data_IF_379394961821
#
_entry.id   IF_379394961821
#
_cell.length_a   1.000
_cell.length_b   1.000
_cell.length_c   1.000
_cell.angle_alpha   90.00
_cell.angle_beta   90.00
_cell.angle_gamma   90.00
#
_symmetry.space_group_name_H-M   'P 1'
#
loop_
_entity.id
_entity.type
_entity.pdbx_description
1 polymer ?
#
# COMPACT_ATOMS: atom_id res chain seq x y z
N UNK A 1 -26.91 -4.20 -20.14
CA UNK A 1 -25.48 -4.04 -19.92
C UNK A 1 -25.44 -3.00 -19.38
N UNK A 2 -26.00 -2.02 -19.71
CA UNK A 2 -25.62 -0.44 -19.09
C UNK A 2 -25.92 -0.44 -17.56
N UNK A 3 -27.06 -0.42 -17.49
CA UNK A 3 -27.91 -0.62 -15.81
C UNK A 3 -27.07 -1.42 -14.80
N UNK A 4 -26.64 -2.84 -15.31
CA UNK A 4 -25.29 -3.23 -14.96
C UNK A 4 -24.44 -2.82 -14.74
N UNK A 5 -23.74 -2.07 -15.51
CA UNK A 5 -22.62 -1.44 -14.96
C UNK A 5 -23.13 0.05 -14.20
N UNK A 6 -24.04 0.59 -14.52
CA UNK A 6 -24.19 1.64 -13.64
C UNK A 6 -24.71 1.39 -11.76
N UNK A 7 -25.08 0.18 -12.05
CA UNK A 7 -25.50 -0.26 -10.33
C UNK A 7 -24.30 -0.92 -9.98
N UNK A 8 -23.32 -1.31 -10.52
CA UNK A 8 -21.46 -1.84 -10.16
C UNK A 8 -20.63 -0.44 -9.41
N UNK A 9 -21.12 0.38 -10.44
CA UNK A 9 -20.69 2.00 -10.24
C UNK A 9 -21.10 2.73 -9.16
N UNK A 10 -22.66 2.43 -9.00
CA UNK A 10 -23.14 2.93 -7.50
C UNK A 10 -22.86 2.10 -6.38
N UNK A 11 -22.77 1.10 -6.78
CA UNK A 11 -22.35 -0.10 -5.56
C UNK A 11 -20.93 0.74 -5.01
N UNK A 12 -20.02 0.97 -5.57
CA UNK A 12 -18.57 1.37 -5.25
C UNK A 12 -18.42 3.21 -5.12
N UNK A 13 -19.25 3.71 -6.06
CA UNK A 13 -18.77 5.01 -5.94
C UNK A 13 -20.24 5.89 -6.14
N UNK A 14 -21.16 5.66 -4.47
CA UNK A 14 -22.44 6.24 -4.70
C UNK A 14 -22.40 7.74 -4.85
N UNK A 15 -21.90 8.42 -3.65
CA UNK A 15 -21.89 9.67 -4.13
C UNK A 15 -21.01 10.22 -5.47
N UNK A 16 -20.05 9.60 -5.82
CA UNK A 16 -20.01 10.63 -6.87
C UNK A 16 -20.83 10.04 -8.37
N UNK A 17 -21.58 8.76 -8.39
CA UNK A 17 -22.72 8.67 -9.27
C UNK A 17 -23.90 9.60 -9.05
N UNK A 18 -24.38 9.94 -7.92
CA UNK A 18 -25.50 10.38 -7.79
C UNK A 18 -24.96 12.27 -8.04
N UNK A 19 -23.75 12.86 -7.93
CA UNK A 19 -23.26 13.90 -8.33
C UNK A 19 -23.37 13.84 -9.42
N UNK A 20 -22.82 13.13 -10.42
CA UNK A 20 -22.74 13.28 -11.66
C UNK A 20 -24.18 13.10 -12.45
N UNK A 21 -25.23 12.15 -11.69
CA UNK A 21 -26.86 12.31 -11.97
C UNK A 21 -27.34 13.71 -11.73
N UNK A 22 -27.35 14.20 -10.61
CA UNK A 22 -27.44 15.61 -10.35
C UNK A 22 -27.27 16.66 -11.26
N UNK A 23 -26.17 16.65 -11.93
CA UNK A 23 -26.01 17.71 -12.37
C UNK A 23 -26.26 17.63 -13.84
N UNK A 24 -26.70 16.44 -14.42
CA UNK A 24 -27.20 15.88 -15.63
C UNK A 24 -28.90 16.38 -15.66
N UNK A 25 -29.63 16.40 -14.09
CA UNK A 25 -30.82 16.89 -13.82
C UNK A 25 -32.07 15.10 -14.26
N UNK A 26 -30.67 14.06 -13.78
CA UNK A 26 -31.22 12.72 -14.36
C UNK A 26 -31.83 12.02 -13.02
N UNK A 27 -31.54 12.69 -12.08
CA UNK A 27 -31.88 12.02 -10.16
C UNK A 27 -34.07 12.38 -10.62
N UNK A 28 -34.72 11.59 -10.55
CA UNK A 28 -35.80 11.33 -10.48
C UNK A 28 -36.12 10.77 -9.16
N UNK A 29 -37.16 10.42 -8.89
CA UNK A 29 -37.94 9.22 -7.84
C UNK A 29 -38.24 8.43 -8.70
N UNK A 30 -38.98 8.30 -9.66
CA UNK A 30 -38.33 6.65 -10.29
C UNK A 30 -36.93 6.38 -10.45
N UNK A 31 -36.10 6.80 -10.52
CA UNK A 31 -34.13 6.52 -10.28
C UNK A 31 -34.22 6.18 -8.61
N UNK A 32 -34.80 6.60 -7.74
CA UNK A 32 -34.21 6.40 -6.87
C UNK A 32 -35.07 4.88 -6.77
N UNK A 33 -35.86 4.93 -6.87
CA UNK A 33 -37.33 4.20 -6.65
C UNK A 33 -36.45 2.37 -7.53
N UNK A 34 -36.22 2.62 -8.95
CA UNK A 34 -35.01 1.60 -9.26
C UNK A 34 -34.04 1.27 -8.34
N UNK A 35 -33.06 2.34 -8.27
CA UNK A 35 -31.94 1.81 -7.68
C UNK A 35 -31.68 1.66 -6.49
N UNK A 36 -32.92 1.41 -5.30
CA UNK A 36 -33.18 1.13 -4.30
C UNK A 36 -33.38 -0.76 -4.68
N UNK A 37 -34.63 -0.68 -5.17
CA UNK A 37 -34.96 -1.86 -5.40
C UNK A 37 -34.06 -2.72 -5.86
N UNK A 38 -32.75 -2.22 -6.78
CA UNK A 38 -32.10 -3.27 -7.39
C UNK A 38 -30.96 -3.50 -5.93
N UNK A 39 -30.78 -2.61 -5.39
CA UNK A 39 -29.70 -2.40 -4.21
C UNK A 39 -29.78 -3.67 -3.53
N UNK A 40 -31.39 -3.20 -2.74
CA UNK A 40 -32.56 -4.62 -2.07
C UNK A 40 -31.62 -6.09 -2.36
N UNK A 41 -32.46 -6.18 -3.36
CA UNK A 41 -32.09 -7.63 -4.11
C UNK A 41 -30.74 -8.45 -3.91
N UNK A 42 -29.90 -7.49 -4.29
CA UNK A 42 -28.08 -7.20 -3.95
C UNK A 42 -27.93 -7.89 -2.78
N UNK A 43 -28.47 -6.75 -1.83
CA UNK A 43 -28.24 -7.13 -0.24
C UNK A 43 -28.99 -8.27 0.18
N UNK A 44 -30.13 -8.74 -0.34
CA UNK A 44 -30.45 -10.04 0.07
C UNK A 44 -30.01 -10.81 -0.74
N UNK A 45 -29.45 -11.40 -1.54
CA UNK A 45 -28.55 -11.77 -2.59
C UNK A 45 -27.41 -11.88 -1.54
N UNK A 46 -26.44 -11.24 -1.21
CA UNK A 46 -25.19 -11.23 -0.53
C UNK A 46 -25.35 -11.93 0.73
N UNK A 47 -26.46 -11.33 1.58
CA UNK A 47 -26.88 -12.12 2.72
C UNK A 47 -27.38 -13.02 3.28
N UNK A 48 -27.88 -13.54 2.21
CA UNK A 48 -28.29 -15.17 2.10
C UNK A 48 -27.41 -15.76 2.26
N UNK A 49 -26.21 -15.61 2.34
CA UNK A 49 -24.79 -16.82 2.82
C UNK A 49 -24.52 -16.92 4.11
N UNK A 50 -25.22 -15.84 4.91
CA UNK A 50 -24.75 -15.58 6.47
C UNK A 50 -25.86 -15.92 7.30
N UNK A 51 -25.79 -16.14 8.61
CA UNK A 51 -26.44 -15.78 9.57
C UNK A 51 -27.10 -14.95 9.63
N UNK A 52 -27.99 -15.02 10.13
CA UNK A 52 -29.10 -13.72 10.37
C UNK A 52 -28.39 -12.50 11.87
N UNK A 53 -27.64 -13.23 12.66
CA UNK A 53 -26.92 -12.66 13.69
C UNK A 53 -25.56 -12.05 13.03
N UNK A 54 -25.01 -12.34 11.55
CA UNK A 54 -24.03 -11.72 11.02
C UNK A 54 -24.11 -10.71 10.19
N UNK A 55 -25.43 -10.58 9.28
CA UNK A 55 -26.02 -9.64 8.69
C UNK A 55 -26.20 -7.80 9.69
N UNK A 56 -27.19 -8.79 11.00
CA UNK A 56 -27.48 -7.55 11.15
C UNK A 56 -25.97 -6.65 12.05
N UNK A 57 -25.01 -7.70 12.74
CA UNK A 57 -23.67 -6.81 13.13
C UNK A 57 -23.06 -5.75 12.14
N UNK A 58 -23.13 -6.41 10.08
CA UNK A 58 -23.11 -5.32 9.50
C UNK A 58 -23.96 -4.87 8.97
N UNK A 59 -25.18 -4.55 9.42
CA UNK A 59 -25.77 -3.70 9.21
C UNK A 59 -25.40 -1.99 9.91
N UNK A 60 -25.71 -0.80 8.54
CA UNK A 60 -25.32 0.57 8.93
C UNK A 60 -26.67 0.75 10.07
N UNK A 61 -25.72 1.71 10.95
CA UNK A 61 -26.02 2.46 12.95
C UNK A 61 -27.52 2.73 12.31
N UNK A 62 -27.75 3.79 11.23
CA UNK A 62 -28.42 4.78 10.82
C UNK A 62 -29.87 4.43 10.30
N UNK A 63 -29.60 2.92 9.56
CA UNK A 63 -30.47 2.73 9.12
C UNK A 63 -30.94 0.73 9.31
N UNK A 64 -30.21 0.57 9.89
CA UNK A 64 -30.04 -0.93 10.49
C UNK A 64 -31.58 -1.53 10.37
N UNK A 65 -32.30 -0.75 11.41
CA UNK A 65 -33.93 -1.92 11.40
C UNK A 65 -34.55 -1.87 10.13
N UNK A 66 -34.60 -1.03 9.60
CA UNK A 66 -35.56 -0.74 8.42
C UNK A 66 -34.60 -1.42 7.37
N UNK A 67 -33.52 -1.74 7.50
CA UNK A 67 -32.65 -2.64 6.44
C UNK A 67 -32.94 -3.98 6.68
N UNK A 68 -32.92 -4.48 7.48
CA UNK A 68 -32.92 -5.76 8.66
C UNK A 68 -34.46 -6.00 7.82
N UNK A 69 -35.78 -5.12 7.96
CA UNK A 69 -36.63 -5.37 7.75
C UNK A 69 -37.11 -5.73 6.07
N UNK A 70 -36.15 -5.08 5.43
CA UNK A 70 -36.77 -4.99 3.96
C UNK A 70 -36.16 -6.31 3.50
N UNK A 71 -35.00 -6.68 3.96
CA UNK A 71 -34.17 -7.86 3.65
C UNK A 71 -34.77 -9.25 4.35
N UNK A 72 -35.20 -9.16 4.84
CA UNK A 72 -36.19 -10.27 5.52
C UNK A 72 -37.88 -10.17 4.82
N UNK A 73 -37.70 -9.48 3.75
CA UNK A 73 -39.27 -9.57 3.11
C UNK A 73 -39.81 -10.48 1.82
N UNK A 74 -40.62 -11.19 2.03
CA UNK A 74 -40.73 -12.64 1.11
C UNK A 74 -41.99 -11.91 0.15
N UNK A 75 -41.73 -12.37 -1.13
CA UNK A 75 -42.42 -11.99 -2.00
C UNK A 75 -44.18 -12.68 -2.05
N UNK A 76 -44.01 -14.13 -1.41
CA UNK A 76 -45.35 -14.91 -1.29
C UNK A 76 -45.99 -14.19 0.01
N UNK A 77 -45.75 -13.20 0.62
CA UNK A 77 -46.20 -12.49 1.62
C UNK A 77 -47.79 -12.06 1.56
N UNK A 78 -48.91 -11.66 2.33
CA UNK A 78 -49.57 -10.77 2.43
C UNK A 78 -49.88 -9.73 1.58
N UNK A 79 -51.11 -9.16 0.81
CA UNK A 79 -50.97 -7.51 0.11
C UNK A 79 -50.77 -6.93 0.62
N UNK A 80 -51.14 -6.71 2.00
CA UNK A 80 -50.56 -5.66 3.31
C UNK A 80 -49.39 -5.70 3.63
N UNK A 81 -48.13 -6.40 3.80
CA UNK A 81 -46.90 -6.30 3.74
C UNK A 81 -46.11 -6.02 2.89
N UNK A 82 -46.95 -6.28 1.31
CA UNK A 82 -46.16 -5.70 0.33
C UNK A 82 -46.63 -4.45 0.02
N UNK A 83 -47.60 -4.20 0.55
CA UNK A 83 -48.12 -2.35 0.63
C UNK A 83 -47.42 -1.92 1.75
N UNK A 84 -46.92 -2.25 2.32
CA UNK A 84 -46.34 -1.66 3.49
C UNK A 84 -45.09 -1.54 3.76
N UNK A 85 -43.94 -2.29 2.25
CA UNK A 85 -42.49 -1.83 2.14
C UNK A 85 -42.52 -1.11 1.35
N UNK A 86 -43.06 -0.82 0.22
CA UNK A 86 -43.61 -0.03 -0.52
C UNK A 86 -43.84 0.91 -0.05
N UNK A 87 -44.38 1.59 0.84
CA UNK A 87 -44.78 2.76 1.59
C UNK A 87 -43.72 2.97 2.49
N UNK A 88 -42.75 2.08 2.80
CA UNK A 88 -41.28 2.86 3.39
C UNK A 88 -40.31 3.16 2.56
N UNK A 89 -40.36 2.04 1.28
CA UNK A 89 -39.20 2.85 0.36
C UNK A 89 -40.17 4.17 -0.40
N UNK A 90 -41.10 4.57 -0.48
CA UNK A 90 -41.91 5.75 -1.35
C UNK A 90 -41.50 7.02 0.31
N UNK A 91 -41.78 6.12 1.63
CA UNK A 91 -41.12 7.69 2.40
C UNK A 91 -39.76 7.92 2.62
N UNK A 92 -38.52 6.33 2.01
CA UNK A 92 -37.46 6.98 2.20
C UNK A 92 -37.40 8.17 1.14
N UNK A 93 -37.46 8.13 -0.43
CA UNK A 93 -37.82 8.84 -1.31
C UNK A 93 -38.59 10.04 -0.83
N UNK A 94 -40.06 10.44 -0.24
CA UNK A 94 -40.29 11.64 -0.01
C UNK A 94 -39.76 12.60 0.76
N UNK A 95 -38.86 11.98 1.76
CA UNK A 95 -37.84 12.90 2.79
C UNK A 95 -37.12 13.10 2.40
N UNK A 96 -36.19 13.32 1.51
CA UNK A 96 -34.80 13.17 0.75
C UNK A 96 -33.89 12.51 1.44
N UNK A 97 -34.66 11.65 1.93
CA UNK A 97 -32.89 10.41 2.61
C UNK A 97 -32.61 9.45 1.67
N UNK A 98 -32.63 9.57 -0.07
CA UNK A 98 -32.76 8.43 -0.31
C UNK A 98 -31.12 7.87 -0.49
N UNK A 99 -30.49 9.00 -0.86
CA UNK A 99 -29.21 9.44 -1.14
C UNK A 99 -28.16 8.59 0.01
N UNK A 100 -28.63 9.08 1.21
CA UNK A 100 -28.14 8.13 2.22
C UNK A 100 -28.52 6.84 2.36
N UNK A 101 -29.55 6.70 2.15
CA UNK A 101 -30.03 5.07 2.38
C UNK A 101 -29.22 4.11 0.78
N UNK A 102 -29.18 4.96 -0.36
CA UNK A 102 -28.26 4.24 -1.36
C UNK A 102 -27.19 4.14 -0.79
N UNK A 103 -25.93 4.99 0.06
CA UNK A 103 -25.35 4.74 0.44
C UNK A 103 -24.84 3.72 1.39
N UNK A 104 -26.13 3.95 2.23
CA UNK A 104 -25.67 2.83 3.39
C UNK A 104 -26.38 1.17 2.97
N UNK A 105 -27.12 1.16 2.17
CA UNK A 105 -27.24 -0.14 1.13
C UNK A 105 -25.96 -0.72 -0.03
N UNK A 106 -25.33 0.51 -0.43
CA UNK A 106 -23.62 -0.05 -1.27
C UNK A 106 -22.75 -0.21 -0.37
N UNK A 107 -22.82 0.00 0.92
CA UNK A 107 -21.78 -0.06 2.57
C UNK A 107 -21.97 -1.64 2.66
N UNK A 108 -23.44 -1.93 3.28
CA UNK A 108 -23.76 -2.61 3.14
C UNK A 108 -23.46 -4.23 2.26
N UNK A 109 -23.71 -4.02 1.09
CA UNK A 109 -23.71 -4.93 0.04
C UNK A 109 -21.81 -5.21 -0.13
N UNK A 110 -21.46 -3.96 0.40
CA UNK A 110 -19.52 -4.35 0.06
C UNK A 110 -19.22 -5.48 1.23
N UNK A 111 -19.60 -5.06 2.41
CA UNK A 111 -19.51 -5.53 3.70
C UNK A 111 -19.42 -7.45 3.19
N UNK A 112 -21.12 -7.04 2.74
CA UNK A 112 -21.45 -9.09 3.15
C UNK A 112 -20.74 -9.22 1.47
N UNK A 113 -20.36 -9.06 -0.02
CA UNK A 113 -19.42 -9.63 -0.60
C UNK A 113 -18.32 -10.11 -0.58
N UNK A 114 -17.50 -9.02 0.36
CA UNK A 114 -16.26 -9.66 0.94
C UNK A 114 -16.00 -9.84 2.29
N UNK A 115 -16.16 -10.92 3.04
CA UNK A 115 -16.07 -11.14 4.35
C UNK A 115 -14.82 -10.64 5.10
N UNK A 116 -13.70 -11.27 4.52
CA UNK A 116 -12.32 -11.14 4.94
C UNK A 116 -11.69 -10.63 3.33
N UNK A 117 -10.47 -9.44 3.68
CA UNK A 117 -9.60 -8.78 2.54
C UNK A 117 -8.16 -9.39 2.73
N UNK A 118 -7.71 -10.31 1.99
CA UNK A 118 -6.25 -10.85 2.28
C UNK A 118 -5.76 -9.75 1.59
N UNK A 119 -4.28 -8.67 1.70
CA UNK A 119 -3.76 -8.15 1.02
C UNK A 119 -2.10 -9.10 1.22
N UNK A 120 -1.97 -9.22 0.15
CA UNK A 120 -0.48 -10.00 -0.32
C UNK A 120 1.03 -9.24 -0.61
N UNK A 121 0.55 -8.06 -0.22
CA UNK A 121 1.83 -7.31 0.25
C UNK A 121 2.13 -6.26 -1.23
N UNK A 122 3.20 -5.49 -0.92
CA UNK A 122 3.93 -4.54 -1.91
C UNK A 122 2.82 -3.52 -2.18
N UNK A 123 2.23 -2.91 -1.28
CA UNK A 123 1.57 -1.97 -1.45
C UNK A 123 2.25 -0.79 -1.99
N UNK A 124 3.64 -0.68 -1.47
CA UNK A 124 4.43 0.24 -1.55
C UNK A 124 5.43 -0.03 -3.50
N UNK A 125 4.81 -0.83 -3.86
CA UNK A 125 6.06 -1.28 -4.90
C UNK A 125 6.09 0.01 -6.19
N UNK A 126 5.91 0.12 -7.35
CA UNK A 126 6.01 1.06 -8.47
C UNK A 126 5.05 1.87 -8.41
N UNK A 127 3.57 1.64 -8.21
CA UNK A 127 2.05 2.16 -8.42
C UNK A 127 2.74 3.59 -7.51
N UNK A 128 1.29 4.46 -7.99
CA UNK A 128 0.60 5.33 -7.01
C UNK A 128 0.02 5.57 -6.09
N UNK A 129 0.37 6.12 -5.69
CA UNK A 129 -1.29 6.29 -4.26
C UNK A 129 -0.86 5.17 -2.90
N UNK A 130 0.10 5.13 -3.01
CA UNK A 130 -0.18 3.63 -1.88
C UNK A 130 -0.46 4.61 -0.55
N UNK A 131 -0.07 5.66 -0.60
CA UNK A 131 -0.78 6.29 1.11
C UNK A 131 -2.18 6.55 1.07
N UNK A 132 -3.18 6.77 -0.64
CA UNK A 132 -4.06 6.54 -0.49
C UNK A 132 -5.24 5.27 -0.22
N UNK A 133 -4.16 4.74 -0.57
CA UNK A 133 -4.99 3.02 -0.85
C UNK A 133 -4.88 2.42 0.56
N UNK A 134 -3.55 2.84 1.54
CA UNK A 134 -3.76 2.71 3.25
C UNK A 134 -4.79 3.28 4.09
N UNK A 135 -5.05 4.61 3.49
CA UNK A 135 -6.56 5.06 3.84
C UNK A 135 -7.27 4.66 3.83
N UNK A 136 -7.98 3.90 2.74
CA UNK A 136 -8.96 2.98 2.10
C UNK A 136 -9.21 1.50 2.85
N UNK A 137 -7.94 1.19 2.98
CA UNK A 137 -7.53 -0.16 4.17
C UNK A 137 -7.75 0.03 5.50
N UNK A 138 -7.47 1.26 5.93
CA UNK A 138 -7.48 1.63 7.75
C UNK A 138 -9.11 1.80 7.89
N UNK A 139 -9.95 2.20 7.33
CA UNK A 139 -11.72 2.23 6.92
C UNK A 139 -12.29 0.53 6.58
N UNK A 140 -11.39 -0.05 6.23
CA UNK A 140 -11.72 -1.80 5.50
C UNK A 140 -12.30 -2.55 7.07
N UNK A 141 -13.73 -2.91 6.79
CA UNK A 141 -13.83 -3.74 7.97
C UNK A 141 -13.20 -5.25 8.68
N UNK A 142 -12.68 -5.67 7.42
CA UNK A 142 -11.71 -7.07 8.27
C UNK A 142 -10.84 -7.01 7.00
N UNK A 143 -9.65 -7.37 7.34
CA UNK A 143 -8.84 -7.35 6.70
C UNK A 143 -7.48 -7.78 7.41
N UNK A 144 -6.45 -8.68 6.72
CA UNK A 144 -5.06 -8.88 6.67
C UNK A 144 -4.20 -8.53 5.66
N UNK A 145 -2.28 -8.19 6.33
CA UNK A 145 -1.63 -7.58 5.56
C UNK A 145 -0.49 -8.66 5.32
N UNK A 146 -0.23 -9.57 4.80
CA UNK A 146 0.92 -10.28 4.18
C UNK A 146 2.33 -9.02 3.74
N UNK A 147 3.14 -8.44 4.27
CA UNK A 147 4.35 -7.42 3.78
C UNK A 147 5.02 -8.51 3.00
N UNK A 148 5.15 -7.44 2.13
CA UNK A 148 5.70 -7.45 0.70
C UNK A 148 7.46 -6.93 0.93
N UNK A 149 8.10 -6.89 0.64
CA UNK A 149 9.56 -6.64 0.42
C UNK A 149 9.52 -4.85 0.19
N UNK A 150 8.96 -4.59 -0.42
CA UNK A 150 8.86 -3.10 -0.69
C UNK A 150 8.01 -2.28 0.80
N UNK A 151 7.40 -2.63 1.55
CA UNK A 151 6.24 -2.75 2.72
C UNK A 151 7.10 -2.67 3.75
N UNK A 152 7.79 -3.53 3.89
CA UNK A 152 9.52 -3.94 5.03
C UNK A 152 10.36 -2.90 4.66
N UNK A 153 10.83 -2.16 3.70
CA UNK A 153 11.93 -1.21 3.09
C UNK A 153 11.24 0.49 3.77
N UNK A 154 9.58 0.18 3.52
CA UNK A 154 9.11 1.19 4.04
C UNK A 154 9.17 1.67 5.63
N UNK A 155 8.42 0.47 6.05
CA UNK A 155 8.60 0.30 7.99
C UNK A 155 9.87 0.38 7.95
N UNK A 156 10.59 0.01 7.29
CA UNK A 156 12.56 0.66 7.98
C UNK A 156 12.31 1.74 7.97
N UNK A 157 12.19 2.58 6.96
CA UNK A 157 12.45 3.64 6.61
C UNK A 157 11.75 4.94 8.05
N UNK A 158 10.43 4.42 8.15
CA UNK A 158 10.01 5.18 9.37
C UNK A 158 10.62 4.95 10.80
N UNK A 159 11.28 4.14 10.84
CA UNK A 159 11.69 3.98 12.07
C UNK A 159 13.15 4.16 11.91
N UNK A 160 13.59 5.18 10.91
CA UNK A 160 14.29 5.51 10.88
C UNK A 160 16.02 5.20 10.88
N UNK A 161 15.49 3.54 9.95
CA UNK A 161 17.07 3.09 9.16
C UNK A 161 17.04 3.72 7.85
N UNK A 162 18.99 4.25 7.81
CA UNK A 162 19.14 5.14 6.45
C UNK A 162 19.37 4.41 5.50
N UNK A 163 19.81 3.45 5.19
CA UNK A 163 19.64 2.58 4.35
C UNK A 163 18.04 2.40 3.70
N UNK A 164 17.45 1.96 4.47
CA UNK A 164 16.11 1.63 3.50
C UNK A 164 15.62 3.33 3.44
N UNK A 165 15.54 4.49 4.30
CA UNK A 165 15.52 5.69 3.56
C UNK A 165 15.84 5.76 1.91
N UNK A 166 17.23 5.59 2.26
CA UNK A 166 17.74 5.99 0.83
C UNK A 166 17.28 5.19 -0.29
N UNK A 167 16.68 4.18 -0.30
CA UNK A 167 16.40 3.28 -0.99
C UNK A 167 15.12 3.77 -1.32
N UNK A 168 14.08 3.80 -0.51
CA UNK A 168 12.84 4.03 -0.74
C UNK A 168 12.51 5.56 -1.28
N UNK A 169 13.29 6.62 -1.11
CA UNK A 169 13.51 7.74 -1.78
C UNK A 169 14.26 7.72 -3.81
N UNK A 170 14.87 6.50 -3.76
CA UNK A 170 15.74 6.24 -4.38
C UNK A 170 14.30 5.47 -5.60
N UNK A 171 13.86 4.49 -5.07
CA UNK A 171 12.66 3.45 -5.67
C UNK A 171 11.47 4.68 -6.36
N UNK A 172 11.25 5.93 -5.57
CA UNK A 172 10.47 6.74 -5.50
C UNK A 172 10.55 7.53 -7.19
N UNK A 173 11.76 8.33 -6.50
CA UNK A 173 12.81 9.03 -7.72
C UNK A 173 13.12 8.10 -9.21
N UNK A 174 13.15 6.94 -9.33
CA UNK A 174 13.62 6.07 -10.67
C UNK A 174 11.91 5.48 -11.29
N UNK A 175 11.13 5.33 -10.57
CA UNK A 175 9.46 5.23 -11.14
C UNK A 175 8.77 6.73 -11.15
N UNK A 176 8.71 7.62 -10.65
CA UNK A 176 8.49 8.94 -11.04
C UNK A 176 7.38 9.10 -9.73
N UNK A 177 7.55 8.51 -8.80
CA UNK A 177 6.52 8.58 -7.66
C UNK A 177 7.15 9.31 -6.43
N UNK A 178 7.49 10.83 -6.78
CA UNK A 178 8.17 11.69 -5.56
C UNK A 178 6.45 12.23 -4.80
N UNK A 179 5.38 12.33 -5.91
CA UNK A 179 4.25 12.51 -5.10
C UNK A 179 3.99 11.68 -4.15
N UNK A 180 4.52 10.62 -3.27
CA UNK A 180 4.06 10.10 -2.42
C UNK A 180 5.07 10.45 -1.59
N UNK A 181 6.46 11.11 -1.60
CA UNK A 181 7.35 11.51 -1.03
C UNK A 181 6.34 12.66 -0.32
N UNK A 182 6.50 13.46 -1.02
CA UNK A 182 6.15 15.32 -1.18
C UNK A 182 4.41 15.50 -0.46
N UNK A 183 4.01 14.78 -1.59
CA UNK A 183 2.58 15.22 -1.30
C UNK A 183 1.83 14.72 -0.09
N UNK A 184 2.34 12.96 -0.53
CA UNK A 184 1.24 12.22 0.13
C UNK A 184 1.98 12.08 1.69
N UNK A 185 3.07 12.09 2.14
CA UNK A 185 3.65 12.20 3.64
C UNK A 185 4.80 13.32 4.25
N UNK A 186 4.81 14.53 3.09
CA UNK A 186 5.44 15.48 3.72
C UNK A 186 6.98 15.45 4.04
N UNK A 187 7.25 14.15 2.76
CA UNK A 187 8.91 14.23 3.21
C UNK A 187 9.65 15.25 2.36
N UNK A 188 10.30 16.02 2.77
CA UNK A 188 11.05 17.02 1.56
C UNK A 188 12.09 16.31 0.91
N UNK A 189 12.33 16.76 -0.53
CA UNK A 189 13.49 16.04 -1.26
C UNK A 189 14.62 16.98 -1.29
N UNK A 190 14.29 18.44 -0.72
CA UNK A 190 14.48 19.68 -1.24
C UNK A 190 16.37 19.51 -0.77
N UNK A 191 16.52 18.59 0.34
CA UNK A 191 18.52 18.79 1.02
C UNK A 191 18.97 17.93 -0.46
N UNK A 192 18.75 16.75 -0.61
CA UNK A 192 18.86 16.00 -1.70
C UNK A 192 19.09 16.63 -2.94
N UNK A 193 18.35 17.33 -3.40
CA UNK A 193 18.11 18.15 -4.85
C UNK A 193 19.38 19.15 -4.46
N UNK A 194 19.94 19.92 -3.25
CA UNK A 194 19.96 21.10 -3.72
C UNK A 194 21.88 20.31 -3.37
N UNK A 195 21.87 19.21 -2.73
CA UNK A 195 23.87 18.86 -2.63
C UNK A 195 23.79 18.17 -4.06
N UNK A 196 22.94 17.01 -4.67
CA UNK A 196 23.05 16.89 -5.92
C UNK A 196 23.47 17.64 -6.40
N UNK A 197 22.61 19.20 -6.76
CA UNK A 197 23.01 20.01 -7.78
C UNK A 197 24.87 20.60 -7.49
N UNK A 198 25.04 20.59 -6.57
CA UNK A 198 26.06 21.31 -6.17
C UNK A 198 27.39 20.35 -6.05
N UNK A 199 27.20 19.01 -6.26
CA UNK A 199 28.22 18.05 -6.53
C UNK A 199 28.43 17.48 -7.92
N UNK A 200 27.35 17.92 -8.40
CA UNK A 200 27.43 16.93 -9.82
C UNK A 200 26.71 18.33 -11.07
N UNK A 201 27.12 19.27 -10.59
CA UNK A 201 26.82 20.24 -11.44
C UNK A 201 26.80 20.40 -12.88
N UNK A 202 26.68 19.43 -14.01
CA UNK A 202 26.69 19.17 -15.25
C UNK A 202 25.65 18.24 -15.57
N UNK A 203 25.07 18.25 -14.35
CA UNK A 203 24.06 16.95 -14.80
C UNK A 203 22.27 17.75 -14.51
N UNK A 204 21.34 17.06 -14.66
CA UNK A 204 19.78 18.04 -14.64
C UNK A 204 19.60 17.87 -13.25
N UNK A 205 19.20 18.69 -12.39
CA UNK A 205 18.63 18.38 -11.51
C UNK A 205 18.44 17.71 -10.60
N UNK A 206 17.65 16.64 -11.29
CA UNK A 206 16.78 14.91 -10.73
C UNK A 206 17.93 14.24 -10.98
N UNK A 207 18.61 14.20 -12.02
CA UNK A 207 19.96 13.49 -12.17
C UNK A 207 20.64 13.45 -11.16
N UNK A 208 20.70 14.53 -10.98
CA UNK A 208 22.31 14.91 -10.50
C UNK A 208 21.65 14.08 -9.27
N UNK A 209 20.57 14.69 -8.44
CA UNK A 209 20.20 14.24 -7.01
C UNK A 209 20.15 12.75 -7.15
N UNK A 210 19.74 11.82 -7.96
CA UNK A 210 19.45 10.17 -8.04
C UNK A 210 20.87 9.85 -8.26
N UNK A 211 21.87 10.52 -9.15
CA UNK A 211 23.31 9.37 -8.59
C UNK A 211 23.40 10.08 -7.15
N UNK A 212 23.71 11.15 -6.77
CA UNK A 212 24.43 11.34 -5.29
C UNK A 212 23.51 10.70 -4.23
N UNK A 213 22.32 10.41 -4.52
CA UNK A 213 21.58 9.32 -3.62
C UNK A 213 22.28 7.98 -3.88
N UNK A 214 22.07 7.79 -5.23
CA UNK A 214 22.82 6.10 -5.12
C UNK A 214 24.49 5.92 -4.69
N UNK A 215 25.35 7.15 -4.74
CA UNK A 215 26.28 6.82 -4.01
C UNK A 215 26.33 6.69 -2.45
N UNK A 216 25.65 7.49 -1.55
CA UNK A 216 25.00 7.26 -0.60
C UNK A 216 24.51 5.95 -0.14
N UNK A 217 23.65 5.85 -0.98
CA UNK A 217 23.41 4.22 -0.51
C UNK A 217 24.22 3.02 -0.80
N UNK A 218 24.67 3.07 -1.83
CA UNK A 218 26.01 2.43 -1.78
C UNK A 218 26.87 2.12 -0.50
N UNK A 219 26.58 3.59 0.21
CA UNK A 219 27.87 3.46 1.00
C UNK A 219 27.23 2.87 2.19
N UNK A 220 25.77 3.66 2.58
CA UNK A 220 25.14 2.59 3.58
C UNK A 220 24.96 1.38 3.74
N UNK A 221 24.85 0.83 2.59
CA UNK A 221 24.63 -0.87 2.40
C UNK A 221 26.20 -1.43 2.26
N UNK A 222 26.88 -0.75 2.07
CA UNK A 222 28.49 -1.06 1.98
C UNK A 222 29.11 -0.81 3.85
N UNK A 223 28.28 -0.46 4.65
CA UNK A 223 28.33 -0.04 5.69
C UNK A 223 27.76 -1.52 6.65
N UNK A 224 26.77 -1.42 6.23
CA UNK A 224 25.62 -2.53 6.82
C UNK A 224 26.25 -3.81 6.60
N UNK A 225 26.64 -4.05 5.46
CA UNK A 225 27.72 -5.23 5.07
C UNK A 225 28.88 -5.68 5.68
N UNK A 226 29.61 -4.22 5.79
CA UNK A 226 30.75 -4.53 6.54
C UNK A 226 30.64 -4.93 8.28
N UNK A 227 29.69 -4.55 8.59
CA UNK A 227 29.11 -4.61 10.18
C UNK A 227 28.52 -6.01 10.36
N UNK A 228 28.13 -7.19 9.24
CA UNK A 228 27.03 -7.73 9.36
C UNK A 228 27.79 -9.44 8.31
N UNK A 229 29.26 -9.44 8.56
CA UNK A 229 29.84 -10.46 7.18
C UNK A 229 28.71 -11.62 7.00
N UNK A 230 27.90 -12.14 8.01
CA UNK A 230 27.78 -13.21 8.41
C UNK A 230 26.20 -13.14 7.05
N UNK A 231 25.88 -12.11 6.62
CA UNK A 231 24.85 -11.92 5.37
C UNK A 231 25.32 -12.89 4.47
N UNK A 232 26.77 -12.93 3.79
CA UNK A 232 27.51 -13.30 2.64
C UNK A 232 26.92 -12.33 1.74
N UNK A 233 26.95 -11.45 1.86
CA UNK A 233 26.81 -10.07 1.15
C UNK A 233 28.11 -9.73 0.25
N UNK A 234 29.24 -9.95 0.45
CA UNK A 234 30.53 -9.10 0.15
C UNK A 234 30.64 -8.66 -1.22
N UNK A 235 30.29 -9.65 -2.04
CA UNK A 235 30.07 -9.38 -3.51
C UNK A 235 29.24 -8.20 -3.96
N UNK A 236 28.37 -7.75 -2.80
CA UNK A 236 27.80 -6.52 -3.36
C UNK A 236 28.74 -4.92 -2.72
N UNK A 237 29.93 -5.27 -2.07
CA UNK A 237 30.61 -4.73 -1.88
C UNK A 237 31.71 -3.88 -3.31
N UNK A 238 31.35 -2.61 -3.89
CA UNK A 238 31.66 -2.44 -5.00
C UNK A 238 32.42 -0.44 -5.55
N UNK A 239 32.31 -0.34 -4.56
CA UNK A 239 32.84 0.82 -4.07
C UNK A 239 34.80 0.95 -4.48
N UNK A 240 35.11 -0.56 -3.10
CA UNK A 240 36.17 -1.01 -3.16
C UNK A 240 37.06 -1.46 -4.65
N UNK A 241 36.13 -1.43 -5.65
CA UNK A 241 36.42 -2.61 -6.33
C UNK A 241 36.40 -1.79 -7.66
N UNK A 242 36.47 -0.54 -7.66
CA UNK A 242 36.85 0.19 -8.72
C UNK A 242 38.14 0.65 -9.51
N UNK A 243 37.82 0.22 -10.39
CA UNK A 243 39.60 0.43 -10.80
C UNK A 243 39.22 2.04 -11.97
N UNK A 244 39.65 3.32 -11.39
CA UNK A 244 39.01 4.01 -11.62
C UNK A 244 39.94 4.56 -13.15
N UNK A 245 41.16 4.14 -13.15
CA UNK A 245 41.98 4.18 -14.62
C UNK A 245 41.45 3.29 -15.94
N UNK A 246 41.31 2.01 -15.61
CA UNK A 246 40.46 1.44 -16.69
C UNK A 246 39.39 1.64 -16.44
N UNK A 247 38.52 2.33 -15.87
CA UNK A 247 37.23 2.23 -15.94
C UNK A 247 36.39 0.81 -15.61
N UNK A 248 36.38 0.11 -14.60
CA UNK A 248 36.25 -0.94 -14.64
C UNK A 248 35.44 -1.61 -12.83
N UNK A 249 34.92 -2.39 -12.61
CA UNK A 249 34.65 -2.55 -11.87
C UNK A 249 34.55 -4.23 -11.81
N UNK A 250 34.64 -4.74 -10.54
CA UNK A 250 35.18 -6.10 -10.32
C UNK A 250 33.45 -6.49 -9.41
N UNK A 251 32.36 -7.57 -9.84
CA UNK A 251 31.60 -8.30 -9.37
C UNK A 251 31.53 -9.35 -9.46
N UNK A 252 30.85 -10.20 -8.76
CA UNK A 252 31.05 -11.88 -8.72
C UNK A 252 32.07 -12.18 -9.69
N UNK A 253 33.40 -12.04 -9.85
CA UNK A 253 34.70 -12.34 -10.27
C UNK A 253 34.53 -11.73 -11.96
N UNK A 254 33.81 -11.44 -12.46
CA UNK A 254 33.79 -10.83 -13.39
C UNK A 254 34.22 -9.52 -13.34
N UNK A 255 34.86 -8.86 -14.45
CA UNK A 255 35.01 -7.69 -14.50
C UNK A 255 33.74 -6.57 -15.63
N UNK A 256 33.71 -5.67 -14.95
CA UNK A 256 32.53 -4.80 -15.99
C UNK A 256 32.79 -3.34 -16.53
N UNK A 257 32.51 -2.74 -17.98
CA UNK A 257 33.59 -2.01 -18.17
C UNK A 257 32.16 -0.41 -17.58
N UNK A 258 32.69 0.53 -16.47
CA UNK A 258 31.80 0.97 -15.89
C UNK A 258 31.47 2.46 -17.31
N UNK A 259 30.57 2.87 -16.86
CA UNK A 259 29.87 4.07 -18.12
C UNK A 259 30.26 5.46 -17.54
N UNK A 260 30.73 5.85 -15.91
CA UNK A 260 30.76 6.69 -15.42
C UNK A 260 31.36 6.11 -14.11
N UNK A 261 32.68 7.12 -13.72
CA UNK A 261 33.81 6.85 -12.75
C UNK A 261 33.20 8.33 -11.94
N UNK A 262 32.88 9.43 -12.14
CA UNK A 262 32.88 10.55 -11.26
C UNK A 262 32.07 10.36 -10.59
N UNK A 263 32.77 9.96 -8.94
CA UNK A 263 31.86 10.28 -8.05
C UNK A 263 32.81 10.47 -6.75
N UNK A 264 32.71 12.16 -6.81
CA UNK A 264 33.83 12.90 -5.82
C UNK A 264 33.46 13.42 -4.62
N UNK A 265 32.33 12.58 -4.57
CA UNK A 265 32.38 12.05 -3.02
C UNK A 265 32.89 10.88 -2.24
N UNK A 266 33.17 9.48 -3.09
CA UNK A 266 33.65 8.59 -2.69
C UNK A 266 35.46 8.52 -2.31
N UNK A 267 36.03 8.54 -1.12
CA UNK A 267 37.01 8.74 -0.62
C UNK A 267 37.96 7.25 -0.97
N UNK A 268 39.13 7.00 -1.94
CA UNK A 268 39.21 5.95 -2.34
C UNK A 268 40.28 4.93 -1.19
N UNK A 269 40.53 5.50 -0.33
CA UNK A 269 41.16 4.78 1.42
C UNK A 269 39.40 4.78 1.99
N UNK A 270 38.79 4.96 2.07
CA UNK A 270 37.58 4.92 3.31
C UNK A 270 36.29 4.99 2.05
N UNK A 271 36.25 4.34 1.21
CA UNK A 271 34.84 4.24 0.52
C UNK A 271 33.58 4.13 0.71
N UNK A 272 33.30 4.02 1.55
CA UNK A 272 31.88 3.67 2.83
C UNK A 272 31.61 4.59 3.28
N UNK A 273 32.79 5.66 3.89
CA UNK A 273 32.32 6.88 4.79
C UNK A 273 30.94 7.80 4.27
N UNK A 274 30.56 8.46 4.67
CA UNK A 274 29.81 9.31 4.88
C UNK A 274 30.78 10.30 4.48
N UNK A 275 30.60 11.64 3.33
CA UNK A 275 30.84 13.21 3.55
C UNK A 275 30.38 13.35 4.75
N UNK A 276 30.15 14.97 5.46
CA UNK A 276 29.54 15.61 5.94
C UNK A 276 28.43 15.92 5.30
N UNK A 277 28.42 16.36 4.06
CA UNK A 277 26.97 16.92 3.15
C UNK A 277 26.08 15.32 2.84
N UNK A 278 26.87 14.65 2.84
CA UNK A 278 25.79 13.31 2.36
C UNK A 278 25.33 12.80 3.79
N UNK A 279 26.18 13.28 5.38
CA UNK A 279 25.43 12.53 6.41
C UNK A 279 24.18 13.65 6.79
N UNK A 280 24.77 14.74 6.42
CA UNK A 280 23.18 16.05 6.49
C UNK A 280 21.84 15.77 5.63
N UNK A 281 22.67 15.58 4.44
CA UNK A 281 21.09 15.02 3.45
C UNK A 281 20.53 13.63 4.11
N UNK A 282 21.10 12.76 4.52
CA UNK A 282 20.69 11.27 5.14
C UNK A 282 19.53 11.63 6.53
N UNK A 283 20.21 12.75 7.52
CA UNK A 283 19.85 13.25 8.60
C UNK A 283 18.45 14.15 8.49
N UNK A 284 18.53 14.91 6.84
CA UNK A 284 17.37 15.76 7.00
C UNK A 284 16.03 15.16 6.34
N UNK A 285 16.47 14.14 5.27
CA UNK A 285 15.37 12.83 4.82
C UNK A 285 15.12 11.91 6.58
N UNK A 286 16.04 11.55 7.17
CA UNK A 286 15.80 10.61 8.26
C UNK A 286 14.57 11.50 9.14
N UNK A 287 14.95 13.07 9.63
CA UNK A 287 13.89 13.49 10.38
C UNK A 287 12.47 13.77 9.84
N UNK A 288 12.76 13.92 8.26
CA UNK A 288 11.18 13.99 7.73
C UNK A 288 10.46 12.78 7.59
N UNK A 289 11.23 11.67 7.50
CA UNK A 289 10.64 10.28 7.78
C UNK A 289 10.20 9.86 9.15
N UNK A 290 10.80 10.39 10.08
CA UNK A 290 10.33 10.28 11.03
C UNK A 290 9.42 11.38 12.17
N UNK A 291 9.22 12.53 11.21
CA UNK A 291 8.30 13.23 11.75
C UNK A 291 6.88 13.15 10.78
N UNK A 292 7.08 12.73 9.78
CA UNK A 292 5.67 12.67 8.93
C UNK A 292 4.27 11.03 10.00
N UNK A 293 3.54 12.62 10.18
CA UNK A 293 2.09 11.88 11.22
C UNK A 293 1.42 10.62 10.50
N UNK A 294 1.61 10.89 8.82
CA UNK A 294 0.15 10.28 8.20
C UNK A 294 1.45 8.70 8.08
N UNK A 295 2.43 8.68 7.83
CA UNK A 295 3.58 7.49 7.46
C UNK A 295 3.30 6.95 8.43
N UNK A 296 3.82 7.34 9.97
CA UNK A 296 3.48 6.66 11.19
C UNK A 296 2.15 6.04 11.49
N UNK A 297 1.57 6.61 11.17
CA UNK A 297 -0.29 6.30 11.30
C UNK A 297 -0.22 4.85 10.17
N UNK A 298 0.16 4.79 9.09
CA UNK A 298 0.06 3.76 8.29
C UNK A 298 0.84 2.52 8.52
N UNK A 299 2.47 2.55 9.26
CA UNK A 299 3.06 1.87 9.43
C UNK A 299 2.77 1.38 10.78
N UNK A 300 2.35 2.05 11.59
CA UNK A 300 1.62 1.06 13.04
C UNK A 300 0.07 0.50 12.35
N UNK A 301 -0.32 0.75 11.38
CA UNK A 301 -1.21 0.05 10.56
C UNK A 301 -0.82 -1.39 10.37
N UNK A 302 0.46 -1.39 9.60
CA UNK A 302 0.93 -2.25 8.90
C UNK A 302 1.72 -3.41 9.80
N UNK A 303 1.77 -2.45 11.13
CA UNK A 303 2.44 -3.68 12.16
C UNK A 303 0.85 -3.88 13.13
N UNK A 304 0.24 -3.46 12.84
CA UNK A 304 -1.24 -3.90 13.85
C UNK A 304 -1.67 -5.39 12.99
N UNK A 305 -2.39 -5.02 11.57
CA UNK A 305 -2.66 -6.25 10.73
C UNK A 305 -1.50 -7.16 9.68
N UNK A 306 -0.05 -6.71 9.70
CA UNK A 306 0.54 -7.06 9.04
C UNK A 306 1.56 -8.51 9.66
N UNK A 307 2.05 -9.32 8.48
CA UNK A 307 2.45 -10.51 9.03
C UNK A 307 3.38 -11.17 8.20
N UNK A 308 4.93 -11.40 8.20
CA UNK A 308 5.38 -12.11 6.87
C UNK A 308 4.44 -13.61 6.15
N UNK A 309 3.52 -14.25 7.28
CA UNK A 309 2.57 -14.88 6.49
C UNK A 309 1.62 -14.98 7.40
N UNK A 310 0.31 -15.51 6.71
CA UNK A 310 -0.97 -15.69 7.35
C UNK A 310 -1.57 -17.41 7.01
N UNK A 311 -1.70 -18.31 7.90
CA UNK A 311 -3.03 -19.34 7.56
C UNK A 311 -4.27 -18.85 7.82
N UNK A 312 -5.27 -18.88 6.18
CA UNK A 312 -6.62 -18.82 6.95
C UNK A 312 -7.20 -19.85 5.84
N UNK A 313 -8.50 -20.00 6.32
CA UNK A 313 -9.24 -21.39 5.59
C UNK A 313 -8.82 -22.47 5.17
N UNK A 314 -7.38 -23.24 5.52
CA UNK A 314 -6.64 -23.85 5.06
C UNK A 314 -5.82 -23.56 4.16
N UNK A 315 -5.39 -21.97 3.70
CA UNK A 315 -4.47 -21.82 2.97
C UNK A 315 -3.66 -20.91 3.71
N UNK A 316 -2.45 -20.99 3.14
CA UNK A 316 -1.24 -20.43 3.46
C UNK A 316 -0.88 -18.94 2.47
N UNK A 317 -1.00 -17.79 2.54
CA UNK A 317 -1.02 -16.74 2.36
C UNK A 317 0.61 -16.10 2.90
N UNK A 318 1.41 -15.39 1.88
CA UNK A 318 2.55 -15.12 2.03
C UNK A 318 2.77 -14.22 0.69
N UNK A 319 3.87 -13.08 1.27
CA UNK A 319 4.06 -12.65 -0.53
C UNK A 319 5.14 -13.08 -1.45
N UNK A 320 6.64 -13.98 -0.71
CA UNK A 320 7.67 -14.18 -1.37
C UNK A 320 7.93 -15.48 -1.57
N UNK A 321 8.81 -16.04 -1.04
CA UNK A 321 8.94 -17.14 -1.08
C UNK A 321 9.73 -17.85 0.06
N UNK A 322 8.93 -19.01 0.35
CA UNK A 322 10.03 -19.96 1.01
C UNK A 322 11.04 -20.60 0.42
N UNK A 323 12.84 -20.74 1.57
CA UNK A 323 13.90 -20.56 0.97
C UNK A 323 14.17 -22.43 1.05
N UNK A 324 14.15 -22.53 -0.21
CA UNK A 324 14.34 -24.29 -0.56
C UNK A 324 15.49 -24.92 -0.65
N UNK A 325 16.68 -25.70 -0.43
CA UNK A 325 17.57 -25.94 -1.09
C UNK A 325 17.02 -26.93 -2.62
N UNK A 326 17.98 -27.32 -3.25
CA UNK A 326 17.71 -28.22 -4.32
C UNK A 326 17.13 -29.12 -4.07
N UNK A 327 16.93 -29.45 -3.18
CA UNK A 327 16.65 -31.34 -2.44
C UNK A 327 14.93 -30.85 -2.26
N UNK A 328 14.52 -30.04 -1.99
CA UNK A 328 13.59 -29.32 -1.37
C UNK A 328 13.55 -29.27 0.20
N UNK A 329 13.81 -29.16 0.84
CA UNK A 329 14.05 -29.38 2.55
C UNK A 329 14.17 -27.76 2.46
N UNK A 330 13.44 -27.10 3.79
CA UNK A 330 13.93 -25.71 3.85
C UNK A 330 15.71 -25.11 3.71
N UNK A 331 15.70 -24.47 3.27
CA UNK A 331 17.52 -23.72 3.37
C UNK A 331 17.03 -22.76 4.60
N UNK A 332 17.95 -22.28 5.22
CA UNK A 332 18.45 -22.05 6.35
C UNK A 332 19.32 -20.36 6.32
N UNK A 333 18.74 -19.44 6.59
CA UNK A 333 19.97 -18.12 7.21
C UNK A 333 20.56 -18.33 8.53
N UNK A 334 22.02 -18.13 8.41
CA UNK A 334 22.74 -17.80 9.96
C UNK A 334 22.86 -16.24 10.35
N UNK A 335 22.35 -16.02 11.55
CA UNK A 335 22.34 -14.45 11.98
C UNK A 335 22.18 -14.89 13.59
N UNK A 336 23.54 -14.11 13.93
CA UNK A 336 24.23 -13.79 15.30
C UNK A 336 24.38 -15.26 15.84
N UNK A 337 25.51 -16.25 14.99
CA UNK A 337 25.28 -17.45 15.54
C UNK A 337 23.97 -18.65 15.77
N UNK A 338 22.92 -18.08 15.26
CA UNK A 338 21.58 -18.64 15.23
C UNK A 338 21.25 -19.23 13.72
N UNK A 339 20.54 -20.64 13.47
CA UNK A 339 20.28 -20.96 11.84
C UNK A 339 18.57 -20.59 12.25
N UNK A 340 18.19 -19.80 11.49
CA UNK A 340 16.88 -19.85 10.93
C UNK A 340 15.97 -20.51 9.93
N UNK A 341 14.99 -21.19 9.98
CA UNK A 341 14.50 -22.00 8.75
C UNK A 341 13.29 -22.22 8.41
N UNK A 342 12.39 -22.40 7.78
CA UNK A 342 11.15 -22.71 7.20
C UNK A 342 10.34 -20.96 8.26
N UNK A 343 9.36 -21.89 9.03
CA UNK A 343 8.79 -20.45 9.74
C UNK A 343 9.32 -19.29 10.53
N UNK A 344 10.67 -20.07 11.20
CA UNK A 344 11.81 -18.63 12.21
C UNK A 344 12.55 -18.50 10.78
N UNK A 345 12.46 -18.47 9.91
CA UNK A 345 13.09 -17.88 8.50
C UNK A 345 12.35 -16.65 8.36
#
# INVERSE_FOLDING_TARGET
>A
VREQQEICTLIYYPREVMNRKRNLNELSEDWYRLMLNYLLELAKMVSSKYTRSKVRRALPKEFGDIIDELLHFMPDEDDNQIRYHRQILDTIIGIENSEEFIVALAELIKRLAVDHLHIVGDIFDRGGDADKILDLLMEYHSLDIEWGNHDILWMGAACGNEASIATVVKNNMKYNNIQILESGYGISLRSLVLFGEKTYPELEVMEAAQKALSIILFKLEGQTILRHPEYNMQDRLLLDKIDYENKTVVSQQMTYAMKDTDFPTVDREQPYELTEGEQKVIQDLKFSFLNSHRLQKHVDFLFEKGCMYKRYNENLLYHGCIPLDEQGNFDGIEIDGNTYMGREY
#
